data_IF_694609116681
#
_entry.id   IF_694609116681
#
_cell.length_a   1.000
_cell.length_b   1.000
_cell.length_c   1.000
_cell.angle_alpha   90.00
_cell.angle_beta   90.00
_cell.angle_gamma   90.00
#
_symmetry.space_group_name_H-M   'P 1'
#
loop_
_entity.id
_entity.type
_entity.pdbx_description
1 polymer ?
#
# COMPACT_ATOMS: atom_id res chain seq x y z
N UNK A 1 -13.86 28.61 74.20
CA UNK A 1 -14.26 27.74 72.60
C UNK A 1 -14.60 28.57 71.67
N UNK A 2 -14.48 29.68 71.48
CA UNK A 2 -14.81 30.36 70.04
C UNK A 2 -13.91 31.06 69.20
N UNK A 3 -12.19 30.65 69.25
CA UNK A 3 -11.55 31.08 68.54
C UNK A 3 -10.75 30.12 67.26
N UNK A 4 -11.42 28.76 68.15
CA UNK A 4 -10.69 27.87 67.02
C UNK A 4 -11.82 27.52 65.74
N UNK A 5 -13.11 28.11 65.86
CA UNK A 5 -14.14 27.73 64.95
C UNK A 5 -13.47 28.61 63.44
N UNK A 6 -13.06 29.99 63.97
CA UNK A 6 -12.66 30.71 62.87
C UNK A 6 -11.40 30.42 62.04
N UNK A 7 -10.64 29.40 62.84
CA UNK A 7 -9.69 29.06 61.63
C UNK A 7 -9.99 27.74 60.92
N UNK A 8 -10.82 27.67 61.10
CA UNK A 8 -11.60 26.05 60.52
C UNK A 8 -11.99 26.98 59.18
N UNK A 9 -13.02 28.14 59.21
CA UNK A 9 -13.87 28.28 58.89
C UNK A 9 -12.92 29.36 57.47
N UNK A 10 -12.12 29.83 57.27
CA UNK A 10 -10.78 30.60 56.52
C UNK A 10 -9.95 29.41 55.88
N UNK A 11 -9.80 28.29 56.44
CA UNK A 11 -9.24 26.99 55.59
C UNK A 11 -10.65 26.70 54.28
N UNK A 12 -11.64 26.65 54.57
CA UNK A 12 -12.60 26.44 53.36
C UNK A 12 -12.51 27.25 52.33
N UNK A 13 -12.40 28.77 52.76
CA UNK A 13 -12.65 29.78 51.38
C UNK A 13 -11.05 29.72 50.64
N UNK A 14 -9.68 28.39 50.61
CA UNK A 14 -8.73 28.62 50.16
C UNK A 14 -9.01 27.40 49.41
N UNK A 15 -10.16 26.49 49.46
CA UNK A 15 -10.26 25.49 48.61
C UNK A 15 -11.36 25.62 47.52
N UNK A 16 -10.68 26.77 46.91
CA UNK A 16 -11.05 27.64 45.43
C UNK A 16 -11.25 26.38 44.07
N UNK A 17 -12.69 26.16 43.86
CA UNK A 17 -12.52 25.42 42.68
C UNK A 17 -11.50 26.07 41.64
N UNK A 18 -10.37 25.49 41.41
CA UNK A 18 -9.35 26.83 40.23
C UNK A 18 -10.15 26.50 39.20
N UNK A 19 -10.50 27.96 38.95
CA UNK A 19 -11.24 28.36 37.72
C UNK A 19 -9.92 28.14 36.67
N UNK A 20 -10.44 28.19 35.95
CA UNK A 20 -9.57 27.54 34.03
C UNK A 20 -9.82 29.03 33.86
N UNK A 21 -8.28 29.31 33.36
CA UNK A 21 -7.54 30.77 33.54
C UNK A 21 -7.28 30.68 31.54
N UNK A 22 -7.96 31.49 30.80
CA UNK A 22 -7.96 31.28 29.60
C UNK A 22 -6.55 32.29 28.94
N UNK A 23 -5.98 31.63 28.40
CA UNK A 23 -5.01 31.67 27.03
C UNK A 23 -5.51 32.12 25.90
N UNK A 24 -5.22 33.49 26.09
CA UNK A 24 -5.96 34.68 24.57
C UNK A 24 -4.46 34.65 23.95
N UNK A 25 -3.82 34.39 23.01
CA UNK A 25 -2.73 34.80 22.08
C UNK A 25 -3.12 35.99 21.40
N UNK A 26 -1.74 36.49 21.66
CA UNK A 26 -1.62 37.73 20.16
C UNK A 26 -0.39 37.62 19.48
N UNK A 27 -1.34 37.75 18.33
CA UNK A 27 -1.99 37.85 17.58
C UNK A 27 -3.46 36.60 17.87
N UNK A 28 -4.26 36.91 17.95
CA UNK A 28 -5.39 35.91 18.02
C UNK A 28 -5.76 34.78 16.90
N UNK A 29 -5.72 33.54 17.51
CA UNK A 29 -5.55 32.24 16.28
C UNK A 29 -6.66 32.91 14.91
N UNK A 30 -6.21 31.47 14.30
CA UNK A 30 -7.43 31.90 12.87
C UNK A 30 -7.20 30.42 12.31
N UNK A 31 -7.97 30.34 11.90
CA UNK A 31 -8.59 29.23 11.50
C UNK A 31 -7.40 28.94 9.66
N UNK A 32 -6.86 29.82 9.56
CA UNK A 32 -6.66 29.67 7.96
C UNK A 32 -5.27 28.73 7.59
N UNK A 33 -5.53 28.18 6.40
CA UNK A 33 -4.47 26.90 6.34
C UNK A 33 -3.34 27.88 6.05
N UNK A 34 -2.18 27.32 7.00
CA UNK A 34 -0.95 27.85 6.32
C UNK A 34 -0.32 26.83 7.28
N UNK A 35 1.41 27.35 7.02
CA UNK A 35 2.25 27.02 8.24
C UNK A 35 1.90 26.99 9.49
N UNK A 36 2.87 26.25 10.18
CA UNK A 36 2.93 26.50 11.62
C UNK A 36 2.83 27.67 12.13
N UNK A 37 1.93 28.08 13.12
CA UNK A 37 1.93 29.64 13.43
C UNK A 37 2.06 29.22 15.45
N UNK A 38 3.22 30.17 15.64
CA UNK A 38 3.90 30.12 16.72
C UNK A 38 2.67 30.76 18.31
N UNK A 39 2.45 30.30 18.82
CA UNK A 39 1.65 31.47 20.10
C UNK A 39 1.94 31.66 21.13
N UNK A 40 1.54 33.04 21.13
CA UNK A 40 2.48 34.30 22.08
C UNK A 40 1.42 34.85 22.65
N UNK A 41 1.83 35.43 24.35
CA UNK A 41 1.31 36.39 24.69
C UNK A 41 1.90 37.58 24.02
N UNK A 42 1.40 38.53 22.94
CA UNK A 42 2.12 39.32 22.47
C UNK A 42 3.46 39.13 22.26
N UNK A 43 4.62 39.72 22.74
CA UNK A 43 5.66 39.32 22.12
C UNK A 43 6.53 38.46 23.20
N UNK A 44 5.77 38.21 23.90
CA UNK A 44 6.40 36.88 25.45
C UNK A 44 5.22 35.29 24.84
N UNK A 45 5.95 34.16 25.56
CA UNK A 45 5.91 32.92 25.78
C UNK A 45 4.93 33.04 26.86
N UNK A 46 3.73 32.49 26.87
CA UNK A 46 2.81 31.93 28.44
C UNK A 46 3.80 31.13 29.57
N UNK A 47 3.41 31.82 30.33
CA UNK A 47 3.98 31.15 31.31
C UNK A 47 2.90 30.75 32.29
N UNK A 48 2.76 29.17 32.50
CA UNK A 48 1.86 28.06 33.15
C UNK A 48 2.29 27.79 34.90
N UNK A 49 1.92 28.09 35.72
CA UNK A 49 1.78 28.03 36.80
C UNK A 49 1.49 26.54 37.64
N UNK A 50 2.36 25.55 38.19
CA UNK A 50 1.84 24.45 38.72
C UNK A 50 0.30 24.40 39.28
N UNK A 51 -0.12 23.41 39.24
CA UNK A 51 -1.97 22.90 39.88
C UNK A 51 -2.73 23.87 39.40
N UNK A 52 -2.61 24.83 38.24
CA UNK A 52 -3.19 25.61 37.60
C UNK A 52 -4.09 24.94 36.66
N UNK A 53 -5.04 25.72 36.12
CA UNK A 53 -5.67 24.76 34.65
C UNK A 53 -5.87 25.83 34.11
N UNK A 54 -5.92 25.83 32.66
CA UNK A 54 -5.78 26.53 31.55
C UNK A 54 -6.68 25.62 30.46
N UNK A 55 -7.11 26.79 29.34
CA UNK A 55 -8.06 26.66 28.37
C UNK A 55 -7.55 27.93 27.52
N UNK A 56 -7.63 26.91 25.93
CA UNK A 56 -6.88 27.90 24.59
C UNK A 56 -8.43 27.58 23.71
N UNK A 57 -9.49 28.79 23.17
CA UNK A 57 -9.99 28.98 22.15
C UNK A 57 -9.51 28.75 20.62
N UNK A 58 -9.93 27.71 19.81
CA UNK A 58 -9.43 27.25 18.63
C UNK A 58 -10.80 27.91 17.52
N UNK A 59 -10.83 28.53 16.51
CA UNK A 59 -11.66 28.51 15.68
C UNK A 59 -12.15 27.75 14.61
N UNK A 60 -13.36 27.40 14.36
CA UNK A 60 -13.84 26.43 13.18
C UNK A 60 -12.74 26.34 12.23
N UNK A 61 -11.90 25.59 11.60
CA UNK A 61 -11.90 25.55 10.06
C UNK A 61 -12.71 26.08 9.08
N UNK A 62 -12.43 26.74 7.65
CA UNK A 62 -12.91 27.23 6.80
C UNK A 62 -13.32 26.01 5.80
N UNK A 63 -13.37 24.62 5.76
CA UNK A 63 -14.18 23.67 5.65
C UNK A 63 -14.59 22.12 6.58
N UNK A 64 -14.98 21.35 5.98
CA UNK A 64 -15.01 19.81 7.01
C UNK A 64 -13.22 19.58 6.55
N UNK A 65 -13.44 18.34 7.19
CA UNK A 65 -12.05 16.86 7.27
C UNK A 65 -11.14 18.11 7.47
N UNK A 66 -10.47 18.76 8.46
CA UNK A 66 -9.28 19.37 9.00
C UNK A 66 -8.77 18.46 10.18
N UNK A 67 -7.42 18.68 10.21
CA UNK A 67 -7.23 18.30 11.72
C UNK A 67 -6.28 19.95 12.07
N UNK A 68 -6.87 19.91 13.51
CA UNK A 68 -6.00 21.09 13.93
C UNK A 68 -4.97 20.23 15.19
N UNK A 69 -3.62 20.78 14.30
CA UNK A 69 -2.13 19.89 14.84
C UNK A 69 -1.87 21.50 15.68
N UNK A 70 -1.51 20.40 16.81
CA UNK A 70 -0.87 21.45 17.93
C UNK A 70 0.72 20.73 18.71
N UNK A 71 1.69 21.21 18.60
CA UNK A 71 2.75 20.95 18.57
C UNK A 71 3.33 21.82 19.89
N UNK A 72 3.75 20.88 21.06
CA UNK A 72 3.52 21.73 22.36
C UNK A 72 5.15 21.00 22.93
N UNK A 73 5.78 22.16 23.17
CA UNK A 73 7.14 21.46 24.24
C UNK A 73 6.61 21.26 25.58
N UNK A 74 7.53 19.85 25.98
CA UNK A 74 7.33 19.50 27.25
C UNK A 74 5.88 18.99 27.77
N UNK A 75 5.42 18.14 26.68
CA UNK A 75 3.87 18.43 26.60
C UNK A 75 3.35 16.92 27.81
N UNK A 76 4.47 16.26 28.55
CA UNK A 76 4.61 15.31 29.07
C UNK A 76 4.71 15.80 30.42
N UNK A 77 4.36 17.46 30.83
CA UNK A 77 4.26 18.05 32.31
C UNK A 77 3.27 18.16 32.32
N UNK A 78 2.58 17.73 31.41
CA UNK A 78 0.92 18.72 31.27
C UNK A 78 0.01 17.76 30.78
N UNK A 79 -1.70 17.65 31.59
CA UNK A 79 -2.16 16.64 31.03
C UNK A 79 -3.55 17.92 30.16
N UNK A 80 -3.29 17.60 29.35
CA UNK A 80 -4.15 18.09 27.92
C UNK A 80 -5.39 17.08 27.24
N UNK A 81 -6.37 18.22 27.20
CA UNK A 81 -7.51 17.39 26.15
C UNK A 81 -8.05 18.43 24.82
N UNK A 82 -8.83 18.43 24.03
CA UNK A 82 -9.16 18.99 23.23
C UNK A 82 -10.54 18.60 23.18
N UNK A 83 -11.73 19.51 23.11
CA UNK A 83 -13.06 19.78 23.13
C UNK A 83 -14.17 20.21 22.11
N UNK A 84 -15.30 20.06 21.87
CA UNK A 84 -15.96 20.76 20.98
C UNK A 84 -16.64 22.25 21.90
N UNK A 85 -17.00 21.29 23.24
CA UNK A 85 -17.64 21.71 23.98
C UNK A 85 -17.00 22.08 25.29
N UNK A 86 -16.82 23.43 26.03
CA UNK A 86 -16.48 23.70 27.00
C UNK A 86 -17.18 25.21 28.26
N UNK A 87 -17.09 24.32 29.30
CA UNK A 87 -18.44 25.03 30.23
C UNK A 87 -17.64 25.36 31.76
N UNK A 88 -16.23 25.83 31.75
CA UNK A 88 -15.37 25.99 32.63
C UNK A 88 -15.19 24.40 33.08
N UNK A 89 -15.18 23.37 32.76
CA UNK A 89 -15.42 21.79 33.50
C UNK A 89 -16.48 21.71 34.33
N UNK A 90 -17.43 22.17 34.23
CA UNK A 90 -18.68 22.32 34.88
C UNK A 90 -19.69 20.80 34.03
N UNK A 91 -19.67 20.84 33.28
CA UNK A 91 -20.72 20.17 32.12
C UNK A 91 -20.20 18.90 31.85
N UNK A 92 -20.56 17.96 31.11
CA UNK A 92 -19.99 16.71 30.54
C UNK A 92 -19.06 17.54 29.15
N UNK A 93 -17.58 16.49 29.61
CA UNK A 93 -16.18 16.49 28.82
C UNK A 93 -16.34 15.62 27.62
N UNK A 94 -16.59 15.76 26.88
CA UNK A 94 -16.34 15.50 25.60
C UNK A 94 -15.10 15.39 24.96
N UNK A 95 -14.53 14.84 24.92
CA UNK A 95 -12.97 14.25 24.17
C UNK A 95 -12.90 14.36 22.65
N UNK A 96 -12.17 14.99 21.98
CA UNK A 96 -11.73 14.61 20.54
C UNK A 96 -10.75 13.96 20.90
N UNK A 97 -10.81 12.77 20.18
CA UNK A 97 -9.42 11.96 19.94
C UNK A 97 -8.52 12.36 19.18
N UNK A 98 -7.26 12.17 20.11
CA UNK A 98 -5.78 12.64 19.50
C UNK A 98 -5.58 11.67 18.63
N UNK A 99 -5.13 11.35 17.36
CA UNK A 99 -5.20 11.11 16.62
C UNK A 99 -3.63 10.74 16.34
N UNK A 100 -2.53 11.08 17.17
CA UNK A 100 -0.84 10.98 17.29
C UNK A 100 -0.55 9.76 17.35
N UNK A 101 0.56 9.52 16.54
CA UNK A 101 1.17 8.40 17.12
C UNK A 101 2.07 8.40 18.02
N UNK A 102 3.05 10.02 18.81
CA UNK A 102 3.84 10.40 19.23
C UNK A 102 2.74 11.54 20.44
N UNK A 103 1.98 11.61 20.73
CA UNK A 103 0.97 12.26 21.50
C UNK A 103 2.27 12.61 23.13
N UNK A 104 3.17 12.80 22.88
CA UNK A 104 4.09 13.25 24.15
C UNK A 104 4.47 14.84 23.32
N UNK A 105 4.33 15.11 22.20
CA UNK A 105 5.19 16.33 21.02
C UNK A 105 4.17 16.83 20.09
N UNK A 106 3.42 16.08 19.57
CA UNK A 106 2.20 16.52 18.40
C UNK A 106 0.65 15.85 18.93
N UNK A 107 0.01 16.85 18.91
CA UNK A 107 -1.46 16.29 18.96
C UNK A 107 -1.70 16.86 17.40
N UNK A 108 -2.60 15.72 16.54
CA UNK A 108 -4.07 15.84 15.97
C UNK A 108 -4.97 15.46 16.12
N UNK A 109 -6.07 16.72 16.09
CA UNK A 109 -7.55 16.32 16.02
C UNK A 109 -8.29 16.55 14.85
N UNK A 110 -9.15 15.72 14.67
CA UNK A 110 -10.01 15.90 13.54
C UNK A 110 -10.96 17.06 14.22
N UNK A 111 -11.07 18.01 13.03
CA UNK A 111 -12.18 19.48 13.51
C UNK A 111 -12.82 19.33 12.21
N UNK A 112 -14.23 19.80 12.48
CA UNK A 112 -15.44 20.08 11.32
C UNK A 112 -15.90 21.48 11.74
N UNK A 113 -16.25 22.31 10.83
CA UNK A 113 -16.91 23.29 10.34
C UNK A 113 -18.57 23.87 10.92
N UNK A 114 -19.01 22.47 11.56
CA UNK A 114 -20.39 22.78 12.20
C UNK A 114 -20.25 23.29 13.54
N UNK A 115 -19.13 22.85 14.07
CA UNK A 115 -18.42 23.92 15.69
C UNK A 115 -17.51 24.65 15.54
N UNK A 116 -18.83 26.21 16.22
CA UNK A 116 -17.87 27.62 15.79
C UNK A 116 -16.41 27.29 16.61
N UNK A 117 -16.60 26.57 17.44
CA UNK A 117 -15.17 26.79 19.00
C UNK A 117 -14.65 25.18 18.95
N UNK A 118 -13.37 25.51 19.33
CA UNK A 118 -12.78 23.93 19.97
C UNK A 118 -11.84 24.72 20.75
N UNK A 119 -11.61 23.99 21.99
CA UNK A 119 -10.76 23.90 23.17
C UNK A 119 -10.30 23.15 23.59
N UNK A 120 -9.01 23.61 23.69
CA UNK A 120 -7.78 22.92 24.14
C UNK A 120 -7.25 23.40 25.74
N UNK A 121 -7.71 22.28 26.32
CA UNK A 121 -7.52 22.45 27.36
C UNK A 121 -6.82 21.23 28.71
N UNK A 122 -5.79 22.36 29.72
CA UNK A 122 -4.93 22.02 30.21
C UNK A 122 -5.61 21.36 31.63
N UNK A 123 -5.68 20.21 31.89
CA UNK A 123 -6.61 20.16 33.50
C UNK A 123 -5.36 19.95 34.45
N UNK A 124 -4.10 20.08 34.36
CA UNK A 124 -3.38 20.15 34.97
C UNK A 124 -2.03 20.39 34.63
N UNK A 125 -0.49 21.82 35.92
CA UNK A 125 0.69 21.15 35.09
C UNK A 125 1.48 21.09 36.04
N UNK A 126 2.40 20.20 35.87
CA UNK A 126 3.12 19.45 37.24
C UNK A 126 3.99 20.48 37.88
N UNK A 127 4.59 21.57 37.13
CA UNK A 127 5.95 22.23 37.17
C UNK A 127 5.48 23.82 36.83
N UNK A 128 6.02 25.01 37.45
CA UNK A 128 6.23 26.37 36.47
C UNK A 128 6.70 25.91 35.44
N UNK A 129 6.39 26.38 33.88
CA UNK A 129 6.76 26.30 32.79
C UNK A 129 6.73 27.25 32.17
N UNK A 130 7.53 27.02 31.27
CA UNK A 130 7.62 28.41 29.88
C UNK A 130 6.42 27.57 28.44
N UNK A 131 5.21 27.76 28.19
CA UNK A 131 4.67 27.14 27.12
C UNK A 131 5.21 27.20 25.62
N UNK A 132 5.99 26.48 25.00
CA UNK A 132 6.28 26.93 23.82
C UNK A 132 5.39 26.39 22.93
N UNK A 133 4.65 26.75 21.85
CA UNK A 133 3.74 25.72 21.36
C UNK A 133 3.31 26.67 20.38
N UNK A 134 3.11 25.95 19.10
CA UNK A 134 2.83 26.04 18.13
C UNK A 134 1.30 25.34 16.96
N UNK A 135 0.81 26.03 16.59
CA UNK A 135 -0.90 25.42 15.96
C UNK A 135 -0.70 25.26 14.46
N UNK A 136 -1.79 24.38 13.96
CA UNK A 136 -2.04 24.77 12.31
C UNK A 136 -2.90 23.73 11.86
N UNK A 137 -3.77 24.82 11.77
CA UNK A 137 -5.20 24.18 10.03
C UNK A 137 -4.54 23.39 8.87
N UNK A 138 -4.89 22.41 9.07
CA UNK A 138 -4.69 21.50 7.73
C UNK A 138 -5.93 20.30 6.90
N UNK A 139 -6.03 20.89 5.69
CA UNK A 139 -6.91 19.24 5.54
C UNK A 139 -6.51 17.72 5.69
N UNK A 140 -7.18 16.69 6.53
CA UNK A 140 -6.80 15.83 6.82
C UNK A 140 -6.20 14.96 5.66
N UNK A 141 -6.41 15.04 4.48
CA UNK A 141 -5.59 14.29 3.63
C UNK A 141 -4.40 14.87 3.22
N UNK A 142 -3.79 15.91 3.64
CA UNK A 142 -2.53 16.49 3.25
C UNK A 142 -2.02 16.82 4.33
N UNK A 143 -2.33 16.59 5.08
CA UNK A 143 -1.16 16.02 7.19
C UNK A 143 -0.84 14.72 6.43
N UNK A 144 -1.96 13.40 6.65
CA UNK A 144 -1.74 12.26 6.13
C UNK A 144 -0.81 11.98 5.17
N UNK A 145 -0.67 13.24 4.02
CA UNK A 145 0.15 12.54 3.31
C UNK A 145 1.99 13.50 3.45
N UNK A 146 1.46 14.36 3.94
CA UNK A 146 3.20 15.20 4.07
C UNK A 146 3.75 14.55 5.34
N UNK A 147 3.60 13.72 6.31
CA UNK A 147 3.63 13.11 7.74
C UNK A 147 4.39 11.74 6.92
N UNK A 148 3.93 11.26 6.04
CA UNK A 148 4.33 9.72 5.35
C UNK A 148 4.93 9.90 4.04
N UNK A 149 4.89 11.28 3.61
CA UNK A 149 5.81 11.40 2.31
C UNK A 149 7.52 10.56 2.16
N UNK A 150 8.17 11.35 2.68
CA UNK A 150 9.54 10.90 2.72
C UNK A 150 9.67 9.43 2.96
N UNK A 151 9.21 8.52 3.45
CA UNK A 151 8.80 7.20 4.67
C UNK A 151 8.72 6.33 2.77
N UNK A 152 7.51 7.08 2.30
CA UNK A 152 6.88 6.48 0.86
C UNK A 152 8.04 6.81 -0.38
N UNK A 153 8.41 8.02 -1.06
CA UNK A 153 9.28 8.08 -1.23
C UNK A 153 10.60 6.77 -1.44
N UNK A 154 11.09 7.04 -0.28
CA UNK A 154 12.21 5.69 0.31
C UNK A 154 11.92 4.64 -0.20
N UNK A 155 11.17 4.34 0.59
CA UNK A 155 10.20 2.96 0.00
C UNK A 155 10.11 3.23 -1.35
N UNK A 156 9.73 3.57 -2.32
CA UNK A 156 9.52 3.53 -3.56
C UNK A 156 11.20 3.51 -4.25
N UNK A 157 12.11 3.73 -3.95
CA UNK A 157 13.33 3.62 -4.34
C UNK A 157 14.15 2.51 -3.85
N UNK A 158 14.22 2.48 -2.66
CA UNK A 158 14.29 1.35 -2.38
C UNK A 158 13.77 -0.27 -2.93
N UNK A 159 13.09 -0.40 -3.37
CA UNK A 159 12.06 -1.00 -3.91
C UNK A 159 11.78 -1.04 -5.48
N UNK A 160 12.48 -0.11 -5.98
CA UNK A 160 12.27 0.09 -7.96
C UNK A 160 13.68 -0.78 -8.05
N UNK A 161 13.56 -1.28 -9.44
CA UNK A 161 13.95 -2.85 -9.89
C UNK A 161 15.11 -1.73 -10.71
N UNK A 162 16.54 -2.56 -10.41
CA UNK A 162 17.59 -1.80 -11.66
C UNK A 162 17.69 -2.27 -12.64
N UNK A 163 16.94 -1.43 -13.81
CA UNK A 163 16.55 -2.68 -14.97
C UNK A 163 17.64 -2.67 -15.59
N UNK A 164 18.89 -2.03 -15.45
CA UNK A 164 20.45 -2.31 -16.34
C UNK A 164 21.08 -3.37 -16.65
N UNK A 165 20.53 -4.49 -15.69
CA UNK A 165 20.75 -5.64 -16.07
C UNK A 165 19.62 -6.84 -17.04
N UNK A 166 18.58 -6.40 -16.92
CA UNK A 166 17.25 -6.88 -17.40
C UNK A 166 17.65 -6.08 -19.04
N UNK A 167 17.50 -4.44 -18.82
CA UNK A 167 17.67 -4.39 -20.24
C UNK A 167 19.24 -5.00 -21.24
N UNK A 168 20.32 -5.10 -20.67
CA UNK A 168 21.18 -5.98 -21.13
C UNK A 168 21.25 -7.23 -21.59
N UNK A 169 20.03 -7.92 -21.56
CA UNK A 169 19.54 -8.67 -21.74
C UNK A 169 19.78 -9.24 -23.54
N UNK A 170 19.84 -10.12 -23.81
CA UNK A 170 20.58 -10.30 -25.53
C UNK A 170 21.26 -9.26 -26.29
N UNK A 171 22.19 -8.11 -25.65
CA UNK A 171 23.01 -7.54 -26.07
C UNK A 171 24.42 -7.84 -25.20
N UNK A 172 23.91 -7.28 -24.04
CA UNK A 172 26.00 -7.56 -22.61
C UNK A 172 25.53 -8.36 -22.19
N UNK A 173 24.64 -8.73 -21.50
CA UNK A 173 24.18 -10.01 -20.76
C UNK A 173 23.12 -11.28 -21.51
N UNK A 174 23.68 -12.11 -21.05
CA UNK A 174 23.53 -13.85 -22.24
C UNK A 174 22.72 -14.19 -20.62
N UNK A 175 21.20 -14.89 -21.45
CA UNK A 175 20.03 -15.49 -20.18
C UNK A 175 20.63 -15.97 -19.59
N UNK A 176 21.82 -17.37 -19.82
CA UNK A 176 22.28 -18.45 -19.19
C UNK A 176 23.63 -17.52 -17.88
N UNK A 177 24.03 -16.45 -17.97
CA UNK A 177 24.55 -16.02 -16.93
C UNK A 177 23.83 -15.48 -15.88
N UNK A 178 22.51 -15.21 -16.19
CA UNK A 178 21.39 -14.17 -15.78
C UNK A 178 20.69 -15.47 -14.33
N UNK A 179 20.75 -14.70 -13.09
CA UNK A 179 20.24 -15.58 -12.28
C UNK A 179 18.67 -15.24 -11.46
N UNK A 180 18.08 -15.88 -12.13
CA UNK A 180 16.24 -15.80 -12.49
C UNK A 180 16.02 -16.29 -10.49
N UNK A 181 16.60 -17.32 -10.48
CA UNK A 181 16.21 -17.27 -8.92
C UNK A 181 16.07 -16.38 -7.88
N UNK A 182 17.50 -16.00 -8.06
CA UNK A 182 17.48 -14.97 -7.28
C UNK A 182 16.82 -13.54 -7.68
N UNK A 183 16.46 -13.12 -8.59
CA UNK A 183 15.42 -12.09 -9.17
C UNK A 183 14.10 -12.41 -8.94
N UNK A 184 13.32 -13.45 -8.73
CA UNK A 184 12.36 -14.07 -8.61
C UNK A 184 12.04 -13.61 -6.79
N UNK A 185 13.27 -13.81 -5.77
CA UNK A 185 13.00 -13.61 -4.76
C UNK A 185 12.89 -12.15 -4.11
N UNK A 186 14.05 -11.65 -4.90
CA UNK A 186 14.26 -10.06 -5.02
C UNK A 186 12.91 -9.26 -5.39
N UNK A 187 12.26 -9.28 -6.68
CA UNK A 187 11.30 -8.68 -6.99
C UNK A 187 9.90 -8.62 -6.40
N UNK A 188 9.82 -10.11 -5.73
CA UNK A 188 8.45 -10.49 -5.09
C UNK A 188 8.94 -9.57 -3.85
N UNK A 189 9.90 -9.53 -2.51
CA UNK A 189 9.56 -8.62 -1.69
C UNK A 189 9.64 -7.09 -2.27
N UNK A 190 10.10 -7.02 -3.42
CA UNK A 190 9.97 -5.46 -3.45
C UNK A 190 8.41 -5.10 -4.25
N UNK A 191 7.52 -5.91 -4.89
CA UNK A 191 6.37 -5.73 -5.65
C UNK A 191 5.29 -5.68 -3.80
N UNK A 192 5.59 -6.58 -2.65
CA UNK A 192 4.88 -6.88 -1.65
C UNK A 192 4.63 -5.29 -0.98
N UNK A 193 5.99 -5.18 -0.74
CA UNK A 193 6.08 -3.53 -0.38
C UNK A 193 5.66 -1.91 -1.03
N UNK A 194 5.87 -2.19 -2.19
CA UNK A 194 5.08 -1.40 -2.93
C UNK A 194 3.51 -1.14 -3.36
N UNK A 195 2.93 -2.32 -2.87
CA UNK A 195 1.63 -2.86 -2.69
C UNK A 195 1.09 -2.38 -1.26
N UNK A 196 1.87 -2.18 -0.31
CA UNK A 196 1.91 -1.47 0.52
C UNK A 196 1.70 -0.33 0.21
N UNK A 197 2.34 0.88 -0.30
CA UNK A 197 2.23 1.95 -0.27
C UNK A 197 1.43 2.58 -1.33
N UNK A 198 1.05 1.20 -2.36
CA UNK A 198 -0.13 1.62 -2.99
C UNK A 198 -1.37 1.96 -2.17
N UNK A 199 -1.39 1.03 -1.68
CA UNK A 199 -2.99 1.17 -0.45
C UNK A 199 -2.97 2.06 0.45
N UNK A 200 -1.65 2.95 1.15
CA UNK A 200 -1.17 3.83 1.80
C UNK A 200 -1.93 4.79 0.84
N UNK A 201 -1.51 5.24 -0.22
CA UNK A 201 -1.69 6.05 -0.90
C UNK A 201 -3.54 5.96 -1.38
N UNK A 202 -4.06 4.98 -1.88
CA UNK A 202 -5.49 4.73 -1.97
C UNK A 202 -6.21 5.27 -0.60
N UNK A 203 -5.87 5.07 0.44
CA UNK A 203 -6.35 5.12 2.03
C UNK A 203 -7.00 6.63 1.85
N UNK A 204 -5.32 7.64 1.46
CA UNK A 204 -5.04 8.87 1.71
C UNK A 204 -6.23 9.90 0.42
N UNK A 205 -6.55 8.70 -0.85
CA UNK A 205 -6.90 9.50 -1.75
C UNK A 205 -8.78 9.55 -1.64
N UNK A 206 -9.04 8.49 -0.76
CA UNK A 206 -10.60 8.17 -0.03
C UNK A 206 -10.93 9.36 0.77
N UNK A 207 -10.22 10.27 0.94
CA UNK A 207 -10.48 11.45 2.19
C UNK A 207 -10.11 12.82 1.30
N UNK A 208 -10.01 12.57 0.33
CA UNK A 208 -9.50 14.02 -0.82
C UNK A 208 -10.70 14.76 -1.37
N UNK A 209 -10.64 15.76 -0.47
CA UNK A 209 -11.86 16.70 -1.02
C UNK A 209 -12.28 16.86 -2.55
N UNK A 210 -13.61 16.97 -3.25
CA UNK A 210 -13.51 16.98 -4.43
C UNK A 210 -12.91 18.36 -5.08
N UNK A 211 -12.78 19.25 -4.12
CA UNK A 211 -11.66 20.47 -4.81
C UNK A 211 -10.09 20.75 -5.16
N UNK A 212 -9.29 19.41 -4.02
CA UNK A 212 -8.46 18.69 -4.36
C UNK A 212 -8.29 18.59 -6.00
N UNK A 213 -8.90 18.16 -6.73
CA UNK A 213 -8.90 17.82 -7.58
C UNK A 213 -8.59 18.42 -8.91
N UNK A 214 -7.00 18.40 -9.69
CA UNK A 214 -6.75 19.27 -10.89
C UNK A 214 -5.95 20.54 -9.90
N UNK A 215 -5.59 20.87 -8.60
CA UNK A 215 -5.40 21.92 -8.02
C UNK A 215 -3.20 22.26 -8.16
N UNK A 216 -2.73 23.38 -8.15
CA UNK A 216 -1.58 23.33 -8.18
C UNK A 216 -1.04 23.43 -6.84
N UNK A 217 -1.59 22.53 -5.96
CA UNK A 217 -1.37 21.93 -4.64
C UNK A 217 0.18 21.57 -4.30
N UNK A 218 1.39 21.95 -4.31
CA UNK A 218 2.11 21.07 -4.09
C UNK A 218 2.44 19.77 -3.42
N UNK A 219 1.98 19.58 -2.14
CA UNK A 219 1.16 18.24 -1.77
C UNK A 219 1.00 17.05 -2.83
N UNK A 220 -0.60 17.96 -2.89
CA UNK A 220 -1.94 17.18 -4.15
C UNK A 220 -0.55 16.33 -5.66
N UNK A 221 0.63 17.09 -5.93
CA UNK A 221 1.12 17.33 -7.11
C UNK A 221 2.40 15.87 -6.97
N UNK A 222 2.80 16.34 -5.78
CA UNK A 222 3.72 15.01 -4.56
C UNK A 222 3.17 13.84 -5.07
N UNK A 223 1.56 13.76 -4.49
CA UNK A 223 1.20 13.04 -4.28
C UNK A 223 0.69 12.15 -5.58
N UNK A 224 0.34 12.64 -7.18
CA UNK A 224 0.14 12.64 -8.22
C UNK A 224 1.81 11.58 -8.96
N UNK A 225 2.22 12.32 -8.25
CA UNK A 225 3.83 11.96 -9.34
C UNK A 225 4.24 10.76 -8.53
N UNK A 226 4.12 10.53 -6.86
CA UNK A 226 4.55 9.13 -6.17
C UNK A 226 3.71 8.08 -6.69
N UNK A 227 2.45 8.42 -6.93
CA UNK A 227 1.14 7.24 -7.14
C UNK A 227 1.62 6.47 -8.69
N UNK A 228 1.90 7.70 -9.39
CA UNK A 228 2.45 7.70 -10.94
C UNK A 228 3.13 6.60 -10.58
N UNK A 229 4.24 6.67 -9.66
CA UNK A 229 5.91 5.99 -9.43
C UNK A 229 5.68 4.93 -9.69
N UNK A 230 4.80 4.29 -8.10
CA UNK A 230 4.19 3.20 -7.68
C UNK A 230 3.61 2.52 -8.76
N UNK A 231 2.84 2.84 -9.52
CA UNK A 231 1.57 2.15 -10.44
C UNK A 231 2.32 1.63 -11.69
N UNK A 232 3.53 2.49 -12.31
CA UNK A 232 4.46 2.59 -13.27
C UNK A 232 5.60 1.37 -13.18
N UNK A 233 6.27 1.12 -11.68
CA UNK A 233 7.04 0.11 -11.34
C UNK A 233 6.19 -0.88 -11.04
N UNK A 234 4.89 -0.67 -10.33
CA UNK A 234 4.47 -2.12 -10.42
C UNK A 234 3.45 -2.93 -11.11
N UNK A 235 3.21 -2.37 -12.33
CA UNK A 235 3.41 -2.73 -13.61
C UNK A 235 4.66 -3.26 -14.38
N UNK A 236 5.67 -2.61 -14.31
CA UNK A 236 7.15 -3.34 -14.71
C UNK A 236 7.86 -4.71 -13.85
N UNK A 237 7.26 -4.52 -12.11
CA UNK A 237 7.47 -5.38 -11.87
C UNK A 237 6.57 -6.76 -12.38
N UNK A 238 5.56 -6.78 -11.85
CA UNK A 238 4.34 -7.91 -12.58
C UNK A 238 4.70 -8.36 -13.81
N UNK A 239 5.14 -7.36 -14.68
CA UNK A 239 5.54 -8.12 -16.45
C UNK A 239 7.25 -8.84 -16.11
N UNK A 240 7.73 -8.39 -15.32
CA UNK A 240 9.60 -8.23 -14.85
C UNK A 240 9.29 -10.00 -14.06
N UNK A 241 8.96 -9.90 -13.09
CA UNK A 241 8.37 -11.48 -12.07
C UNK A 241 8.02 -12.59 -13.23
N UNK A 242 6.62 -12.10 -14.24
CA UNK A 242 5.97 -13.27 -15.27
C UNK A 242 6.95 -13.95 -15.90
N UNK A 243 8.03 -12.65 -16.40
CA UNK A 243 9.01 -13.05 -17.48
C UNK A 243 10.63 -14.03 -16.45
N UNK A 244 11.16 -13.68 -15.54
CA UNK A 244 12.34 -13.65 -14.95
C UNK A 244 11.67 -15.75 -13.99
N UNK A 245 10.44 -15.90 -13.82
CA UNK A 245 9.91 -16.93 -13.44
C UNK A 245 9.95 -17.98 -14.34
N UNK A 246 9.45 -17.92 -15.67
CA UNK A 246 9.21 -18.35 -17.03
C UNK A 246 10.82 -18.98 -17.14
N UNK A 247 11.79 -18.09 -17.23
CA UNK A 247 12.89 -18.32 -17.28
C UNK A 247 14.15 -19.13 -16.42
N UNK A 248 12.99 -18.84 -14.84
CA UNK A 248 14.03 -20.02 -14.00
C UNK A 248 13.28 -21.19 -14.29
N UNK A 249 12.48 -21.47 -14.60
CA UNK A 249 11.43 -22.34 -15.33
C UNK A 249 12.06 -23.23 -16.39
N UNK A 250 12.61 -22.38 -17.09
CA UNK A 250 13.83 -23.23 -18.67
C UNK A 250 15.03 -23.43 -17.66
N UNK A 251 15.33 -22.77 -17.03
CA UNK A 251 16.98 -22.73 -16.61
C UNK A 251 16.59 -24.15 -16.16
N UNK A 252 15.23 -24.43 -15.07
CA UNK A 252 15.73 -25.38 -14.05
C UNK A 252 15.42 -26.88 -14.75
N UNK A 253 14.54 -26.56 -15.86
CA UNK A 253 14.18 -27.93 -16.77
C UNK A 253 15.50 -28.45 -17.76
N UNK A 254 16.69 -27.95 -17.75
CA UNK A 254 17.45 -28.51 -18.52
C UNK A 254 18.06 -29.76 -17.99
N UNK A 255 17.94 -30.49 -19.41
CA UNK A 255 17.94 -31.96 -18.64
C UNK A 255 16.84 -32.85 -17.90
N UNK A 256 15.83 -32.05 -18.09
CA UNK A 256 14.56 -32.50 -17.31
C UNK A 256 13.45 -32.15 -18.23
N UNK A 257 13.01 -32.46 -19.23
CA UNK A 257 11.97 -32.81 -20.18
C UNK A 257 10.77 -32.76 -19.38
N UNK A 258 10.41 -33.45 -18.53
CA UNK A 258 8.81 -33.13 -17.78
C UNK A 258 9.02 -32.10 -16.79
N UNK A 259 9.69 -31.15 -16.15
CA UNK A 259 9.75 -29.92 -15.45
C UNK A 259 9.74 -28.85 -17.00
N UNK A 260 9.95 -29.50 -18.10
CA UNK A 260 10.04 -28.86 -19.23
C UNK A 260 8.41 -28.60 -20.17
N UNK A 261 8.05 -29.05 -19.41
CA UNK A 261 6.35 -29.94 -20.16
C UNK A 261 5.55 -29.09 -19.24
N UNK A 262 6.13 -29.10 -17.77
CA UNK A 262 4.93 -28.57 -16.82
C UNK A 262 5.14 -26.71 -16.83
N UNK A 263 6.21 -26.21 -17.81
CA UNK A 263 6.53 -25.12 -18.08
C UNK A 263 6.18 -24.24 -19.16
N UNK A 264 5.23 -25.09 -20.19
CA UNK A 264 4.46 -25.06 -21.71
C UNK A 264 3.46 -24.26 -21.44
N UNK A 265 2.18 -24.16 -20.22
CA UNK A 265 1.57 -22.90 -19.98
C UNK A 265 1.96 -22.03 -19.50
N UNK A 266 2.91 -21.75 -18.99
CA UNK A 266 3.89 -20.41 -18.40
C UNK A 266 4.86 -19.48 -20.19
N UNK A 267 5.18 -20.37 -20.46
CA UNK A 267 5.85 -20.02 -21.83
C UNK A 267 4.92 -19.16 -22.93
N UNK A 268 3.51 -20.17 -23.11
CA UNK A 268 2.34 -19.70 -24.00
C UNK A 268 2.30 -18.40 -23.05
N UNK A 269 1.34 -18.10 -21.75
CA UNK A 269 1.53 -16.99 -21.30
C UNK A 269 2.36 -15.47 -21.40
N UNK A 270 3.90 -16.35 -21.18
CA UNK A 270 4.85 -15.03 -21.61
C UNK A 270 5.13 -14.54 -23.12
N UNK A 271 5.05 -15.63 -24.29
CA UNK A 271 4.41 -15.17 -25.65
C UNK A 271 3.06 -14.29 -25.95
N UNK A 272 1.57 -14.69 -25.57
CA UNK A 272 1.02 -14.39 -25.42
C UNK A 272 0.54 -12.80 -24.97
N UNK A 273 1.69 -12.37 -23.97
CA UNK A 273 2.08 -11.07 -23.61
C UNK A 273 3.11 -9.96 -24.12
N UNK A 274 3.95 -10.86 -25.28
CA UNK A 274 4.89 -10.32 -25.87
C UNK A 274 4.87 -8.61 -25.95
N UNK A 275 4.27 -7.78 -25.84
CA UNK A 275 4.19 -6.75 -25.85
C UNK A 275 4.13 -5.79 -24.71
N UNK A 276 4.53 -6.22 -23.51
CA UNK A 276 4.99 -6.14 -22.26
C UNK A 276 6.67 -6.23 -21.88
N UNK A 277 7.55 -6.70 -22.70
CA UNK A 277 8.69 -7.32 -22.76
C UNK A 277 9.62 -5.35 -24.06
N UNK A 278 10.60 -5.55 -23.28
CA UNK A 278 11.52 -4.72 -24.44
C UNK A 278 11.93 -6.23 -25.45
N UNK A 279 11.71 -5.40 -26.73
CA UNK A 279 11.87 -5.81 -28.11
C UNK A 279 13.21 -6.95 -28.13
N UNK A 280 14.49 -6.67 -27.48
CA UNK A 280 15.46 -7.45 -27.28
C UNK A 280 15.45 -8.19 -26.28
N UNK A 281 14.72 -8.44 -25.45
CA UNK A 281 14.44 -9.21 -23.94
C UNK A 281 14.19 -10.00 -24.93
N UNK A 282 12.70 -9.66 -25.72
CA UNK A 282 11.63 -11.02 -26.31
C UNK A 282 12.35 -11.40 -27.42
N UNK A 283 13.36 -11.25 -28.09
CA UNK A 283 13.33 -11.73 -29.09
C UNK A 283 14.87 -13.08 -29.07
N UNK A 284 15.46 -12.73 -27.69
CA UNK A 284 16.68 -13.60 -26.94
C UNK A 284 15.70 -14.50 -26.10
N UNK A 285 14.71 -14.08 -25.36
CA UNK A 285 13.63 -15.06 -24.68
C UNK A 285 13.39 -16.16 -25.81
N UNK A 286 12.73 -15.78 -26.44
CA UNK A 286 11.75 -16.42 -28.05
C UNK A 286 12.72 -17.23 -28.44
N UNK A 287 14.47 -16.90 -28.59
CA UNK A 287 15.24 -17.97 -29.68
C UNK A 287 15.42 -19.20 -28.49
N UNK A 288 15.65 -18.88 -26.91
CA UNK A 288 16.23 -19.71 -26.20
C UNK A 288 15.05 -20.60 -25.51
N UNK A 289 13.73 -20.09 -25.95
CA UNK A 289 12.45 -21.27 -25.65
C UNK A 289 12.42 -22.18 -26.68
N UNK A 290 11.93 -21.58 -27.74
CA UNK A 290 12.13 -22.26 -29.03
C UNK A 290 13.04 -23.50 -29.49
N UNK A 291 14.27 -23.04 -29.15
CA UNK A 291 15.65 -24.03 -29.09
C UNK A 291 15.10 -25.15 -28.64
N UNK A 292 14.09 -24.89 -27.50
CA UNK A 292 14.09 -26.45 -26.27
C UNK A 292 12.51 -26.82 -26.71
N UNK A 293 11.60 -26.31 -27.38
CA UNK A 293 10.26 -26.70 -27.29
C UNK A 293 10.47 -28.45 -28.02
N UNK A 294 11.40 -28.46 -29.02
CA UNK A 294 11.35 -29.66 -29.87
C UNK A 294 11.83 -30.74 -28.71
N UNK A 295 12.33 -31.03 -27.69
CA UNK A 295 12.46 -31.98 -26.81
C UNK A 295 11.32 -32.17 -26.31
N UNK A 296 9.85 -31.73 -26.31
CA UNK A 296 9.32 -32.33 -26.22
C UNK A 296 8.28 -33.46 -26.68
N UNK A 297 8.12 -32.91 -28.25
CA UNK A 297 7.88 -34.47 -28.74
C UNK A 297 7.63 -35.95 -28.80
N UNK A 298 9.43 -35.75 -28.54
CA UNK A 298 10.04 -37.34 -28.46
C UNK A 298 9.59 -37.84 -26.77
N UNK A 299 9.56 -36.84 -25.93
CA UNK A 299 9.11 -37.06 -24.61
C UNK A 299 7.49 -37.39 -24.63
N UNK A 300 6.48 -36.60 -25.25
CA UNK A 300 5.10 -37.15 -25.54
C UNK A 300 5.16 -38.17 -26.25
N UNK A 301 5.35 -38.77 -27.32
CA UNK A 301 5.42 -39.91 -27.98
C UNK A 301 6.05 -40.97 -26.82
N UNK A 302 6.92 -41.09 -26.67
CA UNK A 302 7.62 -42.03 -25.65
C UNK A 302 6.01 -42.51 -24.01
N UNK A 303 6.03 -41.13 -23.11
CA UNK A 303 4.59 -41.31 -22.41
C UNK A 303 3.53 -41.54 -23.72
N UNK A 304 2.93 -41.57 -24.69
CA UNK A 304 1.89 -42.13 -25.19
C UNK A 304 2.28 -43.53 -25.65
N UNK A 305 3.44 -44.08 -25.29
CA UNK A 305 3.73 -45.04 -26.32
C UNK A 305 4.16 -46.20 -24.88
N UNK A 306 3.80 -45.86 -23.61
CA UNK A 306 4.12 -46.58 -22.36
C UNK A 306 2.68 -46.31 -21.86
N UNK A 307 1.87 -46.12 -22.57
CA UNK A 307 0.51 -45.88 -21.40
C UNK A 307 -0.37 -47.00 -22.01
N UNK A 308 -1.01 -47.58 -21.01
CA UNK A 308 -1.16 -49.09 -20.98
C UNK A 308 -2.86 -49.07 -20.43
N UNK A 309 -3.54 -47.98 -20.07
CA UNK A 309 -5.03 -47.53 -19.60
C UNK A 309 -5.73 -46.77 -20.44
N UNK A 310 -6.86 -47.08 -20.23
CA UNK A 310 -8.11 -46.27 -21.24
C UNK A 310 -8.03 -44.72 -20.49
N UNK A 311 -7.39 -43.98 -19.79
CA UNK A 311 -7.71 -43.04 -18.54
C UNK A 311 -7.36 -42.22 -19.79
N UNK A 312 -7.47 -40.94 -20.06
CA UNK A 312 -7.42 -39.36 -20.80
C UNK A 312 -5.56 -39.39 -21.01
N UNK A 313 -5.57 -38.95 -22.24
CA UNK A 313 -3.86 -38.75 -22.11
C UNK A 313 -3.80 -36.83 -21.54
N UNK A 314 -3.19 -36.75 -20.97
CA UNK A 314 -3.17 -35.11 -19.96
C UNK A 314 -1.66 -34.82 -20.37
N UNK A 315 -1.57 -34.46 -21.71
CA UNK A 315 -0.14 -33.53 -21.83
C UNK A 315 -0.56 -32.62 -22.48
N UNK A 316 1.04 -31.43 -22.26
CA UNK A 316 0.87 -29.82 -22.90
C UNK A 316 0.73 -29.86 -24.23
N UNK A 317 -0.16 -30.96 -25.33
CA UNK A 317 0.32 -30.52 -26.59
C UNK A 317 -0.41 -29.75 -27.46
N UNK A 318 -1.50 -29.07 -26.79
CA UNK A 318 -2.30 -28.18 -27.01
C UNK A 318 -2.10 -26.44 -27.21
N UNK A 319 -1.13 -26.62 -25.73
CA UNK A 319 -0.63 -25.42 -25.25
C UNK A 319 1.28 -25.21 -25.80
N UNK A 320 1.58 -26.41 -25.93
CA UNK A 320 2.75 -26.38 -26.87
C UNK A 320 2.65 -26.22 -28.52
N UNK A 321 1.71 -26.19 -29.44
CA UNK A 321 0.77 -25.72 -30.50
C UNK A 321 0.64 -24.07 -30.20
N UNK A 322 0.11 -23.71 -29.33
CA UNK A 322 -0.55 -22.48 -29.29
C UNK A 322 1.04 -21.65 -28.91
N UNK A 323 1.91 -22.25 -27.56
CA UNK A 323 2.87 -21.46 -28.01
C UNK A 323 3.72 -20.76 -29.28
N UNK A 324 4.00 -21.81 -30.25
CA UNK A 324 4.57 -21.75 -31.10
C UNK A 324 3.74 -20.80 -32.61
N UNK A 325 2.30 -20.83 -31.72
CA UNK A 325 1.67 -19.95 -32.79
C UNK A 325 1.89 -18.17 -32.08
N UNK A 326 1.89 -18.36 -30.66
CA UNK A 326 2.03 -17.08 -29.89
C UNK A 326 3.54 -16.21 -30.24
N UNK A 327 4.25 -17.03 -30.11
CA UNK A 327 5.73 -16.96 -30.69
C UNK A 327 5.94 -16.57 -31.80
N UNK A 328 4.91 -16.34 -32.96
CA UNK A 328 4.95 -16.15 -34.52
C UNK A 328 5.40 -16.69 -35.52
N UNK A 329 6.00 -18.05 -34.79
CA UNK A 329 6.38 -19.48 -35.55
C UNK A 329 5.59 -20.09 -36.61
N UNK A 330 5.86 -21.07 -37.47
CA UNK A 330 5.02 -21.69 -37.96
C UNK A 330 5.14 -23.30 -37.02
N UNK A 331 3.86 -23.56 -36.85
CA UNK A 331 3.96 -25.06 -36.01
C UNK A 331 4.55 -25.98 -36.59
N UNK A 332 5.46 -26.65 -36.00
CA UNK A 332 5.96 -28.01 -36.53
C UNK A 332 4.86 -29.31 -36.87
N UNK A 333 5.15 -29.85 -37.92
CA UNK A 333 4.22 -30.89 -38.39
C UNK A 333 3.65 -32.34 -37.59
N UNK A 334 5.06 -32.47 -36.80
CA UNK A 334 5.07 -33.28 -35.59
C UNK A 334 3.95 -32.77 -34.15
N UNK A 335 4.34 -31.98 -34.21
CA UNK A 335 3.68 -31.43 -33.07
C UNK A 335 2.09 -31.01 -33.19
N UNK A 336 1.64 -30.59 -34.72
CA UNK A 336 0.37 -30.35 -35.06
C UNK A 336 -0.47 -31.58 -35.22
N UNK A 337 0.45 -33.16 -35.44
CA UNK A 337 0.17 -34.25 -35.65
C UNK A 337 -0.11 -34.73 -34.17
N UNK A 338 0.55 -34.39 -33.61
CA UNK A 338 0.67 -34.78 -31.82
C UNK A 338 -0.35 -34.49 -31.24
N UNK A 339 -0.54 -33.27 -30.99
CA UNK A 339 -2.22 -32.67 -30.77
C UNK A 339 -3.78 -33.15 -31.59
N UNK A 340 -3.19 -33.15 -32.53
CA UNK A 340 -4.50 -34.03 -33.44
C UNK A 340 -4.73 -35.26 -32.63
N UNK A 341 -3.65 -36.25 -32.65
CA UNK A 341 -3.51 -37.56 -32.23
C UNK A 341 -4.34 -37.78 -30.63
N UNK A 342 -4.08 -36.61 -29.71
CA UNK A 342 -4.28 -36.53 -28.60
C UNK A 342 -5.55 -36.03 -28.25
N UNK A 343 -6.28 -35.02 -29.12
CA UNK A 343 -7.80 -34.89 -29.37
C UNK A 343 -8.82 -35.96 -29.41
N UNK A 344 -7.81 -36.69 -30.47
CA UNK A 344 -9.21 -37.58 -30.97
C UNK A 344 -9.26 -39.00 -30.42
N UNK A 345 -7.77 -39.09 -29.26
CA UNK A 345 -8.12 -40.52 -28.96
C UNK A 345 -8.83 -39.32 -27.61
N UNK A 346 -8.79 -38.25 -26.97
CA UNK A 346 -9.55 -37.92 -25.78
C UNK A 346 -10.97 -37.88 -26.01
N UNK A 347 -11.61 -37.43 -27.39
CA UNK A 347 -12.86 -37.70 -27.43
C UNK A 347 -13.49 -38.56 -28.28
N UNK A 348 -12.48 -39.86 -28.44
CA UNK A 348 -13.51 -41.05 -28.30
C UNK A 348 -13.69 -41.61 -27.11
N UNK A 349 -12.54 -41.63 -25.99
CA UNK A 349 -12.62 -42.29 -24.71
C UNK A 349 -13.65 -41.61 -24.56
N UNK A 350 -13.96 -40.20 -24.27
CA UNK A 350 -15.26 -39.27 -23.87
C UNK A 350 -16.81 -40.07 -24.29
N UNK A 351 -16.79 -40.24 -25.68
CA UNK A 351 -18.07 -40.83 -26.61
C UNK A 351 -18.11 -42.63 -25.94
N UNK A 352 -17.19 -43.06 -25.75
CA UNK A 352 -17.48 -43.95 -25.26
C UNK A 352 -18.00 -44.44 -23.95
N UNK A 353 -16.84 -43.55 -22.62
CA UNK A 353 -17.74 -43.74 -21.51
C UNK A 353 -18.98 -43.04 -21.77
N UNK A 354 -19.57 -42.14 -22.41
CA UNK A 354 -20.72 -41.94 -22.61
C UNK A 354 -21.79 -42.89 -23.33
N UNK A 355 -21.13 -43.59 -24.24
CA UNK A 355 -22.40 -44.87 -24.61
C UNK A 355 -22.07 -45.91 -23.51
N UNK A 356 -21.32 -45.94 -22.59
CA UNK A 356 -21.70 -47.23 -21.61
C UNK A 356 -22.09 -46.40 -20.33
N UNK A 357 -22.24 -45.19 -19.72
CA UNK A 357 -23.65 -44.92 -19.54
C UNK A 357 -24.93 -45.18 -19.61
N UNK A 358 -24.95 -44.75 -20.97
CA UNK A 358 -26.28 -44.95 -22.09
C UNK A 358 -26.82 -45.89 -21.73
N UNK A 359 -25.80 -47.16 -21.70
CA UNK A 359 -26.30 -48.55 -21.73
C UNK A 359 -26.74 -49.24 -20.28
N UNK A 360 -25.49 -48.72 -19.36
CA UNK A 360 -25.78 -48.75 -18.00
C UNK A 360 -27.49 -48.16 -17.79
N UNK A 361 -27.80 -47.34 -18.05
CA UNK A 361 -28.91 -46.55 -17.66
C UNK A 361 -30.13 -47.58 -18.97
N UNK A 362 -29.95 -47.74 -19.23
CA UNK A 362 -30.92 -48.71 -20.37
C UNK A 362 -31.03 -50.56 -20.00
N UNK A 363 -30.17 -50.93 -18.89
CA UNK A 363 -30.15 -52.00 -18.26
C UNK A 363 -30.85 -52.27 -16.62
N UNK A 364 -30.89 -50.85 -16.18
CA UNK A 364 -31.08 -50.63 -14.83
C UNK A 364 -32.55 -49.99 -15.17
N UNK A 365 -33.24 -50.17 -16.07
CA UNK A 365 -33.87 -49.59 -16.28
C UNK A 365 -35.38 -51.16 -17.01
#
# INVERSE_FOLDING_TARGET
>A
MKVKILILLTSIYLAGCAAYKELKPEPEVSSIENGYIEIKDGGDNFELDKDKKYFMKFPAPSDKNFYLVINVDNKDLMKTYLTPYFDDGKGQIIKIEDESADPLKTCYYPVDNSVQNFYWVIESVQYDIILNMDYRYVPQWRYKFETKYARLQETLLNNTVDRVPYNGLGTTTKLADFDFGNEVTKTKEMTANLEKVQAELNEIESIFPASVLNTNDEAYQNYRNIKKQVEDELTFQKNYQAFVNVMDKEKVSRRNTAALDEAVPDILTLFQNKDAYDTNVFAETKKTILDRLPELVPYYEKKIADKRDTSPINLNTDELEKAYQAAGETVPGNVAELNKFVNNFNTQLQNLKNTEAELDAINES
#
